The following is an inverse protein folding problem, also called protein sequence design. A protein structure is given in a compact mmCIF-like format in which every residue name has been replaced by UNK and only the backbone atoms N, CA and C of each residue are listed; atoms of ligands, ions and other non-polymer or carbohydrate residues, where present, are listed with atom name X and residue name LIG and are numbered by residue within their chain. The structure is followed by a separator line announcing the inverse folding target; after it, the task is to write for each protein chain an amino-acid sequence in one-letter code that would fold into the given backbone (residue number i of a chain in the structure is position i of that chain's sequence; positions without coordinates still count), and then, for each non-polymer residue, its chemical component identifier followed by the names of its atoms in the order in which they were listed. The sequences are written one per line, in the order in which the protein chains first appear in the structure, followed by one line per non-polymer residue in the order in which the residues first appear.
data_IF_259532802361
#
_entry.id   IF_259532802361
#
_cell.length_a   1.000
_cell.length_b   1.000
_cell.length_c   1.000
_cell.angle_alpha   90.00
_cell.angle_beta   90.00
_cell.angle_gamma   90.00
#
_symmetry.space_group_name_H-M   'P 1'
#
loop_
_entity.id
_entity.type
_entity.pdbx_description
1 polymer ?
#
# COMPACT_ATOMS: atom_id res chain seq x y z
N UNK A 1 -64.59 -26.75 -39.68
CA UNK A 1 -63.52 -25.21 -39.49
C UNK A 1 -63.22 -25.33 -37.62
N UNK A 2 -62.14 -26.26 -37.56
CA UNK A 2 -61.28 -25.98 -36.58
C UNK A 2 -59.48 -25.63 -36.61
N UNK A 3 -59.02 -24.70 -36.54
CA UNK A 3 -57.66 -24.40 -36.61
C UNK A 3 -56.35 -25.40 -35.94
N UNK A 4 -55.34 -26.30 -36.55
CA UNK A 4 -54.79 -26.49 -35.67
C UNK A 4 -53.45 -25.39 -35.69
N UNK A 5 -53.14 -25.60 -34.30
CA UNK A 5 -52.08 -24.36 -33.96
C UNK A 5 -50.87 -25.25 -33.74
N UNK A 6 -50.19 -25.30 -34.81
CA UNK A 6 -48.16 -25.59 -34.83
C UNK A 6 -48.03 -24.38 -33.36
N UNK A 7 -47.32 -25.02 -32.71
CA UNK A 7 -46.54 -23.85 -31.92
C UNK A 7 -44.99 -24.55 -32.21
N UNK A 8 -44.49 -23.07 -32.90
CA UNK A 8 -43.04 -23.19 -32.82
C UNK A 8 -42.01 -22.78 -31.45
N UNK A 9 -41.31 -23.70 -31.30
CA UNK A 9 -40.80 -23.66 -29.53
C UNK A 9 -39.60 -22.86 -30.72
N UNK A 10 -39.65 -21.87 -30.44
CA UNK A 10 -38.18 -20.67 -30.66
C UNK A 10 -37.44 -21.11 -29.48
N UNK A 11 -35.63 -21.58 -30.18
CA UNK A 11 -34.89 -21.77 -28.79
C UNK A 11 -34.10 -20.69 -29.14
N UNK A 12 -34.49 -19.58 -27.84
CA UNK A 12 -33.83 -18.50 -27.48
C UNK A 12 -32.30 -19.08 -26.92
N UNK A 13 -31.62 -18.92 -28.15
CA UNK A 13 -29.94 -19.17 -27.83
C UNK A 13 -29.47 -18.08 -27.02
N UNK A 14 -29.47 -17.62 -25.81
CA UNK A 14 -28.91 -16.66 -25.29
C UNK A 14 -27.22 -16.73 -25.42
N UNK A 15 -26.45 -16.03 -26.12
CA UNK A 15 -25.05 -16.03 -26.72
C UNK A 15 -25.11 -15.24 -25.04
N UNK A 16 -24.39 -16.04 -24.18
CA UNK A 16 -23.53 -15.54 -23.01
C UNK A 16 -21.81 -15.07 -23.63
N UNK A 17 -22.42 -13.34 -23.82
CA UNK A 17 -21.13 -13.24 -24.28
C UNK A 17 -20.04 -13.40 -23.03
N UNK A 18 -19.03 -14.12 -23.00
CA UNK A 18 -17.93 -14.00 -22.26
C UNK A 18 -17.14 -12.86 -22.69
N UNK A 19 -17.09 -11.93 -21.60
CA UNK A 19 -15.92 -10.83 -21.99
C UNK A 19 -14.66 -11.51 -21.53
N UNK A 20 -14.19 -12.55 -22.17
CA UNK A 20 -12.82 -12.77 -22.03
C UNK A 20 -11.86 -11.95 -22.92
N UNK A 21 -11.38 -10.68 -22.59
CA UNK A 21 -10.65 -10.00 -23.09
C UNK A 21 -10.06 -8.42 -22.45
N UNK A 22 -9.11 -8.77 -21.45
CA UNK A 22 -8.72 -7.33 -21.34
C UNK A 22 -7.68 -6.65 -22.86
N UNK A 23 -8.71 -6.05 -23.75
CA UNK A 23 -7.94 -5.28 -24.33
C UNK A 23 -6.91 -3.90 -24.26
N UNK A 24 -5.61 -4.62 -24.32
CA UNK A 24 -4.71 -4.29 -24.37
C UNK A 24 -4.87 -2.56 -25.05
N UNK A 25 -5.61 -1.25 -23.74
CA UNK A 25 -5.36 -0.13 -24.55
C UNK A 25 -4.17 0.48 -25.17
N UNK A 26 -4.57 0.15 -26.45
CA UNK A 26 -3.10 1.32 -26.76
C UNK A 26 -2.79 2.30 -26.19
N UNK A 27 -1.77 2.23 -25.48
CA UNK A 27 -0.94 3.75 -25.25
C UNK A 27 -1.17 4.67 -25.92
N UNK A 28 -1.96 5.84 -25.13
CA UNK A 28 -1.74 6.64 -26.30
C UNK A 28 0.09 7.64 -25.89
N UNK A 29 0.80 8.25 -27.04
CA UNK A 29 2.15 8.33 -26.45
C UNK A 29 2.14 10.08 -27.21
N UNK A 30 2.40 10.64 -26.57
CA UNK A 30 3.26 12.27 -27.04
C UNK A 30 4.47 12.43 -26.41
N UNK A 31 5.11 13.60 -27.06
CA UNK A 31 6.30 14.56 -26.04
C UNK A 31 5.63 15.56 -25.73
N UNK A 32 5.88 15.89 -24.61
CA UNK A 32 5.78 17.43 -23.65
C UNK A 32 7.62 18.01 -23.53
N UNK A 33 8.07 18.89 -23.58
CA UNK A 33 9.31 19.69 -23.41
C UNK A 33 10.41 18.32 -23.64
N UNK A 34 10.56 17.58 -24.74
CA UNK A 34 11.26 16.55 -24.88
C UNK A 34 11.36 15.59 -24.69
N UNK A 35 10.54 15.36 -23.45
CA UNK A 35 9.84 13.79 -22.36
C UNK A 35 8.80 13.60 -23.06
N UNK A 36 8.84 12.04 -23.16
CA UNK A 36 7.92 10.85 -23.51
C UNK A 36 6.88 10.86 -22.70
N UNK A 37 6.01 11.00 -22.72
CA UNK A 37 4.25 10.86 -21.88
C UNK A 37 3.55 9.96 -22.08
N UNK A 38 2.75 9.50 -21.54
CA UNK A 38 1.64 8.22 -22.51
C UNK A 38 0.66 7.65 -21.34
N UNK A 39 -0.60 7.77 -21.79
CA UNK A 39 -1.35 7.28 -20.94
C UNK A 39 -2.30 6.26 -21.55
N UNK A 40 -2.60 5.39 -20.63
CA UNK A 40 -2.70 3.87 -20.52
C UNK A 40 -4.27 3.52 -20.22
N UNK A 41 -5.21 5.10 -20.03
CA UNK A 41 -6.44 4.93 -19.69
C UNK A 41 -6.97 4.29 -17.94
N UNK A 42 -7.63 3.61 -17.31
CA UNK A 42 -7.80 3.50 -16.11
C UNK A 42 -6.73 3.18 -15.45
N UNK A 43 -5.89 2.23 -16.17
CA UNK A 43 -4.99 1.95 -15.04
C UNK A 43 -3.61 2.87 -14.91
N UNK A 44 -3.37 3.39 -16.00
CA UNK A 44 -2.25 4.84 -15.68
C UNK A 44 -3.09 6.05 -16.57
N UNK A 45 -4.24 6.95 -15.69
CA UNK A 45 -4.68 7.99 -16.15
C UNK A 45 -3.55 9.33 -16.44
N UNK A 46 -3.83 9.51 -17.40
CA UNK A 46 -3.32 11.17 -18.02
C UNK A 46 -2.09 11.10 -18.13
N UNK A 47 -1.13 11.97 -18.89
CA UNK A 47 0.04 11.96 -19.08
C UNK A 47 0.75 11.72 -18.44
N UNK A 48 1.76 10.53 -17.94
CA UNK A 48 2.74 10.56 -17.21
C UNK A 48 4.00 10.00 -18.07
N UNK A 49 5.30 10.64 -17.72
CA UNK A 49 6.40 9.43 -18.13
C UNK A 49 6.56 8.22 -17.70
N UNK A 50 5.70 7.91 -16.36
CA UNK A 50 5.85 6.62 -15.56
C UNK A 50 5.10 5.68 -16.03
N UNK A 51 3.63 6.21 -16.92
CA UNK A 51 2.84 5.39 -17.89
C UNK A 51 3.36 4.61 -18.92
N UNK A 52 4.44 5.02 -19.08
CA UNK A 52 4.74 4.83 -20.53
C UNK A 52 5.44 3.06 -21.00
N UNK A 53 6.08 2.66 -19.75
CA UNK A 53 5.95 1.24 -19.48
C UNK A 53 5.31 0.58 -19.03
N UNK A 54 5.60 -0.98 -18.23
CA UNK A 54 4.33 -1.52 -17.48
C UNK A 54 3.60 -0.85 -16.48
N UNK A 55 2.52 -1.48 -16.50
CA UNK A 55 1.77 -0.89 -15.71
C UNK A 55 1.74 -1.88 -14.04
N UNK A 56 1.29 -1.92 -13.32
CA UNK A 56 1.11 -2.53 -12.43
C UNK A 56 0.29 -3.63 -12.41
N UNK A 57 -0.70 -3.65 -13.36
CA UNK A 57 -1.70 -5.11 -13.65
C UNK A 57 -1.20 -5.71 -15.16
N UNK A 58 -0.04 -5.58 -15.49
CA UNK A 58 0.73 -6.16 -16.84
C UNK A 58 1.69 -6.77 -15.87
N UNK A 59 1.70 -7.03 -14.86
CA UNK A 59 2.81 -8.04 -14.06
C UNK A 59 3.08 -8.29 -12.96
N UNK A 60 1.42 -7.86 -12.45
CA UNK A 60 1.31 -8.14 -10.99
C UNK A 60 -0.08 -8.24 -10.92
N UNK A 61 -0.49 -9.96 -11.21
CA UNK A 61 -2.06 -10.18 -11.20
C UNK A 61 -2.46 -11.32 -9.55
N UNK A 62 -3.81 -11.23 -10.45
CA UNK A 62 -4.87 -11.40 -8.72
C UNK A 62 -3.67 -13.24 -8.48
N UNK A 63 -3.49 -13.70 -9.00
CA UNK A 63 -3.09 -14.91 -8.43
C UNK A 63 -1.89 -14.66 -7.74
N UNK A 64 -1.03 -13.66 -7.59
CA UNK A 64 0.35 -13.16 -7.21
C UNK A 64 -0.28 -12.45 -5.71
N UNK A 65 -1.38 -11.52 -5.81
CA UNK A 65 -1.96 -10.84 -4.56
C UNK A 65 -2.53 -12.23 -3.60
N UNK A 66 -3.41 -13.30 -4.18
CA UNK A 66 -3.73 -14.15 -3.40
C UNK A 66 -2.40 -15.67 -2.67
N UNK A 67 -1.33 -15.46 -3.66
CA UNK A 67 -0.26 -16.12 -2.81
C UNK A 67 0.50 -15.56 -1.65
N UNK A 68 0.43 -13.61 -1.79
CA UNK A 68 1.07 -13.13 -0.69
C UNK A 68 0.61 -12.99 0.37
N UNK A 69 -1.23 -12.91 0.24
CA UNK A 69 -2.00 -13.13 1.30
C UNK A 69 -2.71 -14.10 1.76
N UNK A 70 -2.11 -15.34 1.56
CA UNK A 70 -2.94 -16.62 1.16
C UNK A 70 -4.11 -17.05 2.46
N UNK A 71 -3.43 -16.50 3.29
CA UNK A 71 -4.33 -16.64 4.94
C UNK A 71 -5.17 -15.46 5.29
N UNK A 72 -5.42 -14.19 4.36
CA UNK A 72 -6.27 -13.43 4.52
C UNK A 72 -7.44 -13.69 4.82
N UNK A 73 -8.57 -14.46 3.76
CA UNK A 73 -9.47 -15.11 4.19
C UNK A 73 -9.47 -16.13 5.06
N UNK A 74 -9.11 -16.57 5.57
CA UNK A 74 -9.29 -17.86 6.97
C UNK A 74 -10.44 -17.48 7.92
N UNK A 75 -10.83 -18.49 7.74
CA UNK A 75 -12.21 -18.50 9.17
C UNK A 75 -11.94 -17.69 10.10
N UNK A 76 -10.98 -17.76 10.64
CA UNK A 76 -10.11 -17.13 11.93
C UNK A 76 -9.42 -16.12 11.61
N UNK A 77 -9.60 -15.03 10.57
CA UNK A 77 -8.73 -13.95 9.87
C UNK A 77 -10.10 -12.86 10.53
N UNK A 78 -9.99 -12.09 10.67
CA UNK A 78 -10.51 -10.41 10.98
C UNK A 78 -11.20 -9.73 10.13
N UNK A 79 -10.48 -9.69 9.08
CA UNK A 79 -11.03 -9.51 8.05
C UNK A 79 -11.29 -9.81 6.32
N UNK A 80 -12.58 -11.45 6.70
CA UNK A 80 -12.68 -11.87 5.54
C UNK A 80 -13.22 -11.31 4.62
N UNK A 81 -13.21 -11.32 3.46
CA UNK A 81 -13.83 -10.99 2.29
C UNK A 81 -13.35 -9.33 2.14
N UNK A 82 -12.90 -8.74 2.87
CA UNK A 82 -12.61 -7.47 3.24
C UNK A 82 -11.52 -6.97 1.99
N UNK A 83 -10.11 -7.48 1.83
CA UNK A 83 -9.56 -7.24 1.15
C UNK A 83 -9.28 -7.91 -0.30
N UNK A 84 -9.01 -7.26 -1.37
CA UNK A 84 -9.40 -7.77 -2.57
C UNK A 84 -8.60 -7.24 -3.37
N UNK A 85 -7.65 -8.00 -4.92
CA UNK A 85 -7.01 -7.30 -6.08
C UNK A 85 -7.44 -5.93 -6.51
N UNK A 86 -8.58 -6.26 -7.05
CA UNK A 86 -9.23 -4.90 -7.98
C UNK A 86 -9.29 -3.94 -6.83
N UNK A 87 -9.67 -3.93 -5.53
CA UNK A 87 -9.19 -2.82 -4.55
C UNK A 87 -8.20 -2.03 -4.80
N UNK A 88 -7.44 -3.21 -4.59
CA UNK A 88 -5.77 -2.77 -4.44
C UNK A 88 -4.85 -2.23 -6.28
N UNK A 89 -5.74 -2.75 -7.06
CA UNK A 89 -5.78 -1.65 -8.40
C UNK A 89 -6.00 -0.65 -8.97
N UNK A 90 -7.50 -0.51 -8.38
CA UNK A 90 -8.19 0.30 -8.53
C UNK A 90 -7.57 2.19 -7.66
N UNK A 91 -6.81 1.38 -6.22
CA UNK A 91 -6.50 2.42 -5.41
C UNK A 91 -5.27 2.72 -6.43
N UNK A 92 -4.51 1.88 -6.84
CA UNK A 92 -3.01 2.40 -7.70
C UNK A 92 -2.84 2.66 -8.59
N UNK A 93 -4.35 2.90 -9.33
CA UNK A 93 -4.23 3.12 -10.79
C UNK A 93 -4.32 4.86 -10.26
N UNK A 94 -4.26 5.36 -9.29
CA UNK A 94 -3.99 7.17 -8.81
C UNK A 94 -2.52 7.23 -8.95
N UNK A 95 -2.27 6.45 -8.24
CA UNK A 95 -0.33 6.55 -8.17
C UNK A 95 0.20 6.22 -8.81
N UNK A 96 -0.30 5.61 -9.90
CA UNK A 96 0.67 4.87 -11.01
C UNK A 96 0.85 5.84 -12.00
N UNK A 97 0.38 6.81 -12.40
CA UNK A 97 0.44 8.01 -12.80
C UNK A 97 1.96 8.83 -12.49
N UNK A 98 1.73 8.59 -10.83
CA UNK A 98 2.83 9.20 -9.81
C UNK A 98 4.31 8.67 -9.81
N UNK A 99 4.37 7.27 -10.36
CA UNK A 99 5.68 6.69 -10.24
C UNK A 99 5.31 5.25 -9.52
N UNK A 100 4.34 4.86 -8.85
CA UNK A 100 4.13 3.99 -7.94
C UNK A 100 3.76 2.76 -8.83
N UNK A 101 5.20 1.70 -8.65
CA UNK A 101 5.17 0.33 -9.30
C UNK A 101 5.24 0.35 -10.72
N UNK A 102 5.96 1.60 -11.20
CA UNK A 102 5.92 2.53 -12.53
C UNK A 102 7.14 2.84 -13.12
N UNK A 103 8.04 3.18 -11.92
CA UNK A 103 9.52 3.87 -11.68
C UNK A 103 10.54 2.51 -12.07
N UNK A 104 11.52 2.95 -12.97
CA UNK A 104 12.62 2.39 -12.90
C UNK A 104 12.17 0.84 -13.17
N UNK A 105 10.82 0.62 -14.26
CA UNK A 105 10.71 -0.66 -14.79
C UNK A 105 10.05 -1.16 -14.40
N UNK A 106 9.71 -2.66 -15.06
CA UNK A 106 9.06 -3.99 -14.36
C UNK A 106 9.72 -4.40 -12.88
N UNK A 107 11.08 -4.99 -12.99
CA UNK A 107 11.72 -5.45 -11.45
C UNK A 107 11.72 -4.35 -10.20
N UNK A 108 11.91 -3.19 -10.45
CA UNK A 108 11.92 -2.09 -9.78
C UNK A 108 10.34 -1.77 -9.10
N UNK A 109 9.41 -1.99 -10.25
CA UNK A 109 7.99 -2.11 -9.75
C UNK A 109 7.67 -3.43 -8.62
N UNK A 110 8.12 -4.77 -9.46
CA UNK A 110 8.05 -5.56 -8.74
C UNK A 110 8.73 -5.41 -7.16
N UNK A 111 9.62 -4.78 -6.50
CA UNK A 111 10.66 -4.40 -5.90
C UNK A 111 10.00 -3.96 -4.66
N UNK A 112 9.42 -2.86 -5.54
CA UNK A 112 8.79 -1.76 -4.87
C UNK A 112 6.90 -2.15 -4.24
N UNK A 113 6.17 -2.98 -5.17
CA UNK A 113 5.61 -3.82 -4.29
C UNK A 113 5.31 -4.67 -3.44
N UNK A 114 6.61 -5.29 -3.45
CA UNK A 114 6.66 -6.14 -2.61
C UNK A 114 7.26 -5.17 -1.20
N UNK A 115 7.81 -4.54 -1.40
CA UNK A 115 8.45 -2.94 -0.52
C UNK A 115 7.28 -3.01 0.46
N UNK A 116 6.01 -1.90 -0.20
CA UNK A 116 5.06 -1.64 0.28
C UNK A 116 4.40 -2.46 0.51
N UNK A 117 4.21 -4.05 0.45
CA UNK A 117 3.14 -5.10 0.84
C UNK A 117 4.05 -5.71 1.80
N UNK A 118 5.22 -5.53 2.08
CA UNK A 118 6.24 -6.08 3.15
C UNK A 118 5.45 -5.43 4.65
N UNK A 119 5.16 -3.49 4.11
CA UNK A 119 4.70 -3.02 5.68
C UNK A 119 3.23 -3.44 6.11
N UNK A 120 2.15 -3.46 4.64
CA UNK A 120 1.16 -3.86 4.94
C UNK A 120 0.85 -5.10 5.44
N UNK A 121 1.82 -5.87 5.56
CA UNK A 121 1.57 -7.79 5.31
C UNK A 121 2.03 -7.49 7.08
N UNK A 122 2.85 -6.92 7.58
CA UNK A 122 3.53 -7.09 8.78
C UNK A 122 2.84 -5.94 10.13
N UNK A 123 1.88 -5.32 9.00
CA UNK A 123 1.20 -3.98 10.00
C UNK A 123 -0.44 -4.79 9.90
N UNK A 124 -0.85 -5.38 9.46
CA UNK A 124 -2.28 -6.33 9.52
C UNK A 124 -2.25 -7.97 9.76
N UNK A 125 -0.30 -8.35 9.91
CA UNK A 125 -0.92 -9.70 9.91
C UNK A 125 -1.62 -10.26 11.59
N UNK A 126 -2.44 -11.46 11.44
CA UNK A 126 -2.42 -11.94 13.05
C UNK A 126 -1.71 -13.63 12.67
N UNK A 127 -0.58 -13.72 12.00
CA UNK A 127 0.24 -15.08 12.14
C UNK A 127 0.84 -14.87 13.46
N UNK A 128 0.98 -16.45 13.89
CA UNK A 128 1.56 -16.51 15.04
C UNK A 128 2.93 -17.85 14.59
N UNK A 129 3.73 -17.86 15.74
CA UNK A 129 4.82 -18.65 15.54
C UNK A 129 4.41 -20.07 14.27
N UNK A 130 3.88 -20.76 15.08
CA UNK A 130 3.26 -22.41 14.70
C UNK A 130 1.78 -22.13 13.59
N UNK A 131 1.65 -20.75 12.53
CA UNK A 131 0.20 -20.71 11.96
C UNK A 131 0.34 -21.28 10.98
N UNK A 132 -0.80 -21.63 10.09
CA UNK A 132 -0.49 -22.55 9.29
C UNK A 132 -0.14 -21.85 8.00
N UNK A 133 0.93 -22.11 7.21
CA UNK A 133 1.37 -21.49 6.28
C UNK A 133 2.38 -20.30 6.60
N UNK A 134 2.99 -20.89 7.94
CA UNK A 134 3.97 -19.51 8.60
C UNK A 134 3.53 -17.92 8.94
N UNK A 135 3.85 -17.43 9.75
CA UNK A 135 3.23 -16.05 10.28
C UNK A 135 3.33 -15.27 8.77
N UNK A 136 3.85 -15.20 7.95
CA UNK A 136 4.34 -13.96 6.54
C UNK A 136 3.35 -14.21 6.12
N UNK A 137 2.42 -15.40 5.74
CA UNK A 137 1.32 -15.47 4.92
C UNK A 137 -0.19 -15.09 5.24
N UNK A 138 -0.15 -14.49 6.52
CA UNK A 138 -1.23 -13.81 7.21
C UNK A 138 -1.02 -12.64 7.42
N UNK A 139 -0.41 -11.28 6.29
CA UNK A 139 -0.82 -10.06 6.30
C UNK A 139 -2.11 -10.00 5.72
N UNK A 140 -2.73 -8.81 5.75
CA UNK A 140 -4.33 -8.36 5.49
C UNK A 140 -5.35 -9.22 6.62
N UNK A 141 -5.14 -10.07 7.82
CA UNK A 141 -5.85 -10.42 8.85
C UNK A 141 -6.28 -9.28 9.41
N UNK A 142 -6.10 -8.24 9.50
CA UNK A 142 -6.79 -7.07 10.09
C UNK A 142 -7.15 -6.11 9.20
N UNK A 143 -7.97 -5.11 9.23
CA UNK A 143 -8.14 -3.96 8.81
C UNK A 143 -7.89 -2.56 9.65
N UNK A 144 -8.65 -3.38 10.75
CA UNK A 144 -8.60 -1.95 11.73
C UNK A 144 -7.57 -3.15 13.02
N UNK A 145 -7.15 -1.79 14.23
CA UNK A 145 -6.76 -1.99 15.31
C UNK A 145 -8.13 -2.97 16.20
N UNK A 146 -8.11 -3.75 17.00
CA UNK A 146 -9.20 -4.70 17.97
C UNK A 146 -9.30 -3.84 19.49
N UNK A 147 -8.68 -3.89 19.73
CA UNK A 147 -8.38 -3.57 21.32
C UNK A 147 -7.53 -2.39 21.04
N UNK A 148 -7.54 -1.32 21.02
CA UNK A 148 -7.28 0.12 20.99
C UNK A 148 -7.29 0.70 22.49
N UNK A 149 -6.17 1.10 23.28
CA UNK A 149 -6.03 1.70 24.25
C UNK A 149 -6.21 3.47 24.79
N UNK A 150 -6.39 3.82 23.78
CA UNK A 150 -6.89 4.77 23.77
C UNK A 150 -7.84 5.38 22.08
N UNK A 151 -8.16 6.97 22.38
CA UNK A 151 -8.92 7.47 21.10
C UNK A 151 -8.27 8.07 20.50
N UNK A 152 -7.09 7.78 20.14
CA UNK A 152 -5.76 8.62 19.42
C UNK A 152 -6.36 10.28 19.16
N UNK A 153 -6.80 11.09 19.66
CA UNK A 153 -7.13 12.66 20.01
C UNK A 153 -5.53 13.18 20.72
N UNK A 154 -5.25 13.95 19.59
CA UNK A 154 -4.26 15.01 19.79
C UNK A 154 -5.08 16.32 19.79
N UNK A 155 -5.21 17.31 20.85
CA UNK A 155 -5.44 18.26 21.47
C UNK A 155 -3.88 19.53 20.69
N UNK A 156 -3.16 19.22 20.48
CA UNK A 156 -2.20 20.02 19.69
C UNK A 156 -2.71 20.47 18.59
N UNK A 157 -3.48 19.57 17.89
CA UNK A 157 -4.10 19.88 16.70
C UNK A 157 -5.50 20.51 16.47
N UNK A 158 -6.42 20.37 17.63
CA UNK A 158 -7.60 20.98 17.60
C UNK A 158 -7.70 22.04 16.74
N UNK A 159 -7.35 23.08 16.22
CA UNK A 159 -7.02 24.52 15.47
C UNK A 159 -7.18 23.96 14.20
N UNK A 160 -6.57 22.59 13.72
CA UNK A 160 -6.79 21.97 12.57
C UNK A 160 -7.24 21.28 11.91
N UNK A 161 -7.15 19.97 12.79
CA UNK A 161 -7.83 18.56 12.88
C UNK A 161 -8.55 18.41 14.19
N UNK A 162 -10.08 19.12 14.31
CA UNK A 162 -10.24 19.18 15.60
C UNK A 162 -11.29 17.77 15.83
N UNK A 163 -10.92 16.74 16.95
CA UNK A 163 -11.06 15.66 17.12
C UNK A 163 -12.78 15.91 17.39
N UNK A 164 -13.42 15.07 16.17
CA UNK A 164 -15.08 14.43 16.69
C UNK A 164 -15.76 14.23 17.83
N UNK A 165 -16.40 14.50 18.13
CA UNK A 165 -17.26 13.78 19.39
C UNK A 165 -17.63 12.39 18.61
N UNK A 166 -17.40 11.51 19.39
CA UNK A 166 -17.88 10.05 19.48
C UNK A 166 -16.74 9.48 18.12
N UNK A 167 -15.96 10.26 18.05
CA UNK A 167 -15.19 9.60 16.68
C UNK A 167 -13.58 9.20 17.50
N UNK A 168 -13.20 8.08 16.85
CA UNK A 168 -11.45 6.92 17.55
C UNK A 168 -10.57 6.75 16.43
N UNK A 169 -9.54 7.77 16.47
CA UNK A 169 -8.51 7.73 15.74
C UNK A 169 -7.27 7.03 15.40
N UNK A 170 -7.86 5.50 16.19
CA UNK A 170 -7.24 4.17 16.15
C UNK A 170 -6.98 3.14 15.22
N UNK A 171 -5.61 2.53 14.79
CA UNK A 171 -5.25 1.96 14.14
C UNK A 171 -6.02 1.72 12.47
N UNK A 172 -6.28 1.62 11.70
CA UNK A 172 -7.36 1.24 10.58
C UNK A 172 -6.45 1.55 8.97
N UNK A 173 -6.96 0.63 7.91
CA UNK A 173 -6.29 0.43 6.69
C UNK A 173 -4.98 -0.67 6.73
N UNK A 174 -4.44 -0.45 5.39
CA UNK A 174 -3.34 -1.25 4.92
C UNK A 174 -2.32 -1.08 5.68
N UNK A 175 -1.71 0.29 5.38
CA UNK A 175 -1.16 0.39 6.46
C UNK A 175 -1.49 1.71 7.17
N UNK A 176 -1.90 1.68 8.69
CA UNK A 176 -2.61 1.82 9.95
C UNK A 176 -2.35 3.03 10.02
N UNK A 177 -3.70 3.74 9.64
CA UNK A 177 -3.92 5.94 10.24
C UNK A 177 -3.75 5.61 11.42
N UNK A 178 -3.65 6.58 12.33
CA UNK A 178 -3.45 6.75 13.67
C UNK A 178 -3.49 8.26 13.63
N UNK A 179 -4.32 8.80 14.74
CA UNK A 179 -4.46 10.27 15.22
C UNK A 179 -5.43 10.90 14.19
N UNK A 180 -5.92 12.10 15.01
CA UNK A 180 -6.85 13.24 14.18
C UNK A 180 -6.32 13.96 12.99
N UNK A 181 -4.80 13.59 13.15
CA UNK A 181 -4.00 15.03 12.24
C UNK A 181 -4.02 13.51 11.02
N UNK A 182 -3.66 12.54 11.06
CA UNK A 182 -2.80 11.85 10.06
C UNK A 182 -4.74 11.69 8.84
N UNK A 183 -5.81 11.39 10.01
CA UNK A 183 -6.93 10.94 9.39
C UNK A 183 -7.48 12.40 8.52
N UNK A 184 -7.19 14.13 9.20
CA UNK A 184 -7.40 15.15 8.75
C UNK A 184 -6.69 15.17 7.57
N UNK A 185 -5.44 14.82 7.16
CA UNK A 185 -4.54 15.19 6.16
C UNK A 185 -4.70 14.02 4.78
N UNK A 186 -5.23 12.69 5.31
CA UNK A 186 -5.94 11.51 4.67
C UNK A 186 -6.67 11.86 3.92
N UNK A 187 -7.76 12.71 4.71
CA UNK A 187 -9.08 12.86 4.27
C UNK A 187 -9.18 14.16 3.05
N UNK A 188 -8.35 15.02 3.26
CA UNK A 188 -7.73 16.66 2.28
C UNK A 188 -7.46 15.94 1.31
N UNK A 189 -6.65 14.98 1.44
CA UNK A 189 -5.81 14.51 0.18
C UNK A 189 -6.83 13.60 -0.81
N UNK A 190 -7.49 12.60 -0.29
CA UNK A 190 -8.51 11.44 -0.80
C UNK A 190 -9.80 11.81 -1.23
N UNK A 191 -9.92 13.69 -0.51
CA UNK A 191 -11.52 14.44 -0.76
C UNK A 191 -12.55 13.22 -0.09
N UNK A 192 -12.45 12.96 1.05
CA UNK A 192 -13.32 11.64 1.77
C UNK A 192 -13.04 12.39 3.40
N UNK A 193 -14.32 12.93 3.89
CA UNK A 193 -14.41 13.19 5.58
C UNK A 193 -13.78 12.37 6.63
N UNK A 194 -12.72 12.26 6.49
CA UNK A 194 -12.14 10.75 7.35
C UNK A 194 -12.34 11.65 8.80
N UNK A 195 -11.81 13.07 9.09
CA UNK A 195 -11.85 13.63 9.82
C UNK A 195 -12.78 12.98 11.34
N UNK A 196 -14.28 13.15 10.72
CA UNK A 196 -15.62 12.97 11.14
C UNK A 196 -15.78 11.61 11.01
N UNK A 197 -15.64 11.01 9.82
CA UNK A 197 -16.45 9.74 9.59
C UNK A 197 -14.66 8.52 9.42
N UNK A 198 -13.68 8.61 10.73
CA UNK A 198 -12.74 7.56 10.19
C UNK A 198 -13.55 6.24 10.25
N UNK A 199 -14.04 5.89 10.20
CA UNK A 199 -14.36 4.55 9.84
C UNK A 199 -15.13 4.49 8.68
N UNK A 200 -14.91 4.93 7.93
CA UNK A 200 -14.98 4.84 6.13
C UNK A 200 -13.79 4.35 5.53
N UNK A 201 -12.41 3.73 6.92
CA UNK A 201 -11.74 3.50 5.92
C UNK A 201 -11.56 1.52 6.09
N UNK A 202 -12.14 1.37 7.04
CA UNK A 202 -12.47 -0.17 7.80
C UNK A 202 -14.09 -0.66 7.21
N UNK A 203 -14.60 0.35 6.45
CA UNK A 203 -15.38 0.04 5.71
C UNK A 203 -15.61 -0.22 4.29
N UNK A 204 -14.14 0.52 3.32
CA UNK A 204 -14.04 0.26 1.69
C UNK A 204 -12.59 -0.01 1.31
N UNK A 205 -12.37 -1.23 1.23
CA UNK A 205 -11.10 -1.47 1.14
C UNK A 205 -10.06 -0.41 -0.14
N UNK A 206 -10.75 -0.08 -1.01
CA UNK A 206 -10.47 0.26 -2.20
C UNK A 206 -9.86 1.74 -1.22
N UNK A 207 -10.67 2.34 -0.79
CA UNK A 207 -10.07 3.75 0.29
C UNK A 207 -9.24 3.45 1.53
N UNK A 208 -9.16 2.32 1.77
CA UNK A 208 -7.91 1.80 2.86
C UNK A 208 -6.56 1.66 2.03
N UNK A 209 -6.73 0.92 0.90
CA UNK A 209 -5.42 0.68 0.12
C UNK A 209 -5.37 2.54 -0.49
N UNK A 210 -6.03 3.59 -0.77
CA UNK A 210 -5.83 4.95 -1.28
C UNK A 210 -5.02 5.55 0.01
N UNK A 211 -5.75 5.09 1.35
CA UNK A 211 -5.01 5.81 2.28
C UNK A 211 -3.63 5.46 2.60
N UNK A 212 -3.00 3.88 2.82
CA UNK A 212 -2.13 3.43 2.31
C UNK A 212 -0.59 3.79 1.57
N UNK A 213 -1.73 4.11 -0.19
CA UNK A 213 -0.23 4.57 -0.72
C UNK A 213 0.03 5.83 -0.81
N UNK A 214 -1.45 6.61 -0.40
CA UNK A 214 -1.13 8.13 -0.13
C UNK A 214 0.36 8.17 0.99
N UNK A 215 0.45 7.78 2.19
CA UNK A 215 1.31 7.34 2.72
C UNK A 215 2.17 6.92 2.66
N UNK A 216 2.40 6.16 1.47
CA UNK A 216 3.91 5.56 0.61
C UNK A 216 4.45 6.81 -0.35
N UNK A 217 3.32 7.27 -1.32
CA UNK A 217 3.65 8.26 -1.79
C UNK A 217 3.70 9.80 -1.48
N UNK A 218 3.80 9.82 0.03
CA UNK A 218 4.02 11.28 0.57
C UNK A 218 4.57 11.37 1.58
N UNK A 219 5.58 12.44 1.27
CA UNK A 219 5.99 12.87 2.54
C UNK A 219 5.16 12.79 3.88
N UNK A 220 5.49 12.41 4.95
CA UNK A 220 5.31 12.67 6.53
C UNK A 220 5.34 13.92 6.53
N UNK A 221 5.90 14.86 6.26
CA UNK A 221 6.73 16.23 6.56
C UNK A 221 7.48 16.97 5.22
N UNK A 222 7.18 18.16 5.12
CA UNK A 222 7.54 18.73 3.58
C UNK A 222 8.66 18.60 3.68
N UNK A 223 10.00 18.56 4.53
CA UNK A 223 11.54 18.52 4.64
C UNK A 223 11.90 17.05 4.40
N UNK A 224 11.23 15.91 4.46
CA UNK A 224 11.37 14.96 4.28
C UNK A 224 11.30 14.54 2.98
N UNK A 225 11.59 13.20 2.54
CA UNK A 225 11.24 12.24 1.37
C UNK A 225 9.99 11.44 1.95
N UNK A 226 9.51 11.02 0.91
CA UNK A 226 8.59 9.93 1.01
C UNK A 226 8.86 8.94 1.21
N UNK A 227 8.03 7.90 1.34
CA UNK A 227 8.68 6.04 1.31
C UNK A 227 8.61 5.95 -0.02
N UNK A 228 8.52 6.35 -1.27
CA UNK A 228 8.28 6.27 -2.47
C UNK A 228 9.85 6.47 -3.32
N UNK A 229 10.09 7.73 -3.28
CA UNK A 229 11.05 8.43 -3.43
C UNK A 229 11.97 7.70 -2.57
N UNK A 230 12.70 7.59 -1.68
CA UNK A 230 13.91 6.31 -0.68
C UNK A 230 13.80 5.54 -1.35
N UNK A 231 12.63 4.68 -1.63
CA UNK A 231 12.93 3.28 -2.30
C UNK A 231 13.47 2.87 -3.79
N UNK A 232 12.76 3.77 -4.99
CA UNK A 232 12.98 3.96 -6.10
C UNK A 232 14.57 4.73 -6.45
N UNK A 233 15.16 5.42 -5.14
CA UNK A 233 16.36 6.29 -5.24
C UNK A 233 15.94 7.85 -6.11
N UNK A 234 15.19 7.88 -5.95
CA UNK A 234 15.05 9.47 -6.07
C UNK A 234 15.21 10.14 -5.30
N UNK A 235 15.52 9.97 -4.02
CA UNK A 235 16.22 10.69 -2.68
C UNK A 235 17.68 10.71 -2.72
N UNK A 236 18.04 12.00 -2.91
CA UNK A 236 19.47 11.88 -2.40
C UNK A 236 19.68 12.47 -0.86
N UNK A 237 20.03 11.70 -0.32
CA UNK A 237 20.53 12.00 1.36
C UNK A 237 21.76 13.17 1.39
N UNK A 238 21.65 14.00 2.73
CA UNK A 238 21.83 14.81 2.70
C UNK A 238 23.35 14.73 3.59
N UNK A 239 24.23 15.71 3.71
CA UNK A 239 25.19 15.39 4.86
C UNK A 239 24.96 14.81 6.42
N UNK A 240 23.60 15.45 6.55
CA UNK A 240 23.40 14.97 8.19
C UNK A 240 22.85 13.37 7.74
N UNK A 241 22.33 13.46 6.59
CA UNK A 241 21.76 11.78 6.12
C UNK A 241 22.62 10.82 6.45
N UNK A 242 23.82 11.14 5.89
CA UNK A 242 25.42 10.07 5.71
C UNK A 242 25.45 10.10 7.25
N UNK A 243 26.16 11.02 8.35
CA UNK A 243 26.37 11.03 9.51
C UNK A 243 25.73 9.81 10.03
N UNK A 244 23.93 10.45 9.83
CA UNK A 244 23.28 9.51 10.68
C UNK A 244 22.76 8.04 9.95
N UNK A 245 23.85 7.93 9.13
CA UNK A 245 23.40 6.16 8.57
C UNK A 245 22.31 6.40 7.48
N UNK A 246 21.69 7.10 7.23
CA UNK A 246 20.29 6.55 6.28
C UNK A 246 20.55 6.87 5.21
N UNK A 247 20.24 5.73 4.40
CA UNK A 247 20.70 5.76 3.13
C UNK A 247 19.39 5.14 2.51
N UNK A 248 19.25 5.48 0.82
CA UNK A 248 17.80 4.73 0.07
C UNK A 248 18.45 3.52 0.26
N UNK A 249 16.52 3.05 0.27
CA UNK A 249 16.70 1.59 0.61
C UNK A 249 15.31 1.54 1.70
N UNK A 250 15.16 -0.04 1.76
CA UNK A 250 14.07 -0.68 2.18
C UNK A 250 14.36 -0.27 4.02
N UNK A 251 14.98 -0.07 4.49
CA UNK A 251 15.47 0.38 5.89
C UNK A 251 15.40 2.45 5.81
N UNK A 252 15.00 3.06 4.78
CA UNK A 252 14.78 4.19 5.26
C UNK A 252 13.27 4.57 5.29
N UNK A 253 12.63 3.50 4.00
CA UNK A 253 11.05 3.49 4.18
C UNK A 253 10.52 2.68 5.53
N UNK A 254 11.06 2.00 6.54
CA UNK A 254 10.72 1.60 7.66
C UNK A 254 10.64 3.04 8.54
N UNK A 255 11.69 3.49 8.27
CA UNK A 255 12.57 4.58 9.29
C UNK A 255 11.63 6.05 8.91
N UNK A 256 11.14 6.38 7.73
CA UNK A 256 9.96 7.26 7.07
C UNK A 256 8.49 7.21 8.28
N UNK A 257 8.51 5.75 8.26
CA UNK A 257 7.04 5.18 8.95
C UNK A 257 6.93 5.54 10.32
N UNK A 258 8.06 4.48 10.61
CA UNK A 258 8.45 4.16 11.73
C UNK A 258 9.37 4.44 12.92
N UNK A 259 10.30 5.32 12.24
CA UNK A 259 11.64 5.15 12.79
C UNK A 259 11.59 5.94 14.10
N UNK A 260 11.00 6.19 14.78
CA UNK A 260 10.83 6.62 16.43
C UNK A 260 10.41 5.40 17.04
N UNK A 261 10.70 4.31 16.98
CA UNK A 261 10.03 3.12 17.82
C UNK A 261 10.73 2.42 17.19
N UNK A 262 10.94 2.15 15.91
CA UNK A 262 12.04 1.07 15.32
C UNK A 262 13.47 1.08 15.20
N UNK A 263 14.35 2.10 14.65
CA UNK A 263 15.18 2.35 13.59
C UNK A 263 15.70 2.65 14.71
N UNK A 264 17.30 2.97 14.43
CA UNK A 264 18.49 3.04 15.87
C UNK A 264 18.83 2.19 17.09
N UNK A 265 17.80 1.02 17.27
CA UNK A 265 18.01 0.06 18.26
C UNK A 265 18.40 -0.78 18.07
N UNK A 266 19.31 -1.40 17.25
CA UNK A 266 20.21 -2.48 17.03
C UNK A 266 19.40 -3.40 16.00
N UNK A 267 19.97 -4.39 16.02
CA UNK A 267 19.40 -5.53 15.03
C UNK A 267 18.53 -6.37 15.50
N UNK A 268 18.41 -6.45 16.95
CA UNK A 268 17.54 -7.48 17.19
C UNK A 268 15.89 -6.73 17.48
N UNK A 269 15.83 -6.14 17.18
CA UNK A 269 14.32 -5.03 16.83
C UNK A 269 13.52 -5.93 16.47
N UNK A 270 12.49 -6.55 17.35
CA UNK A 270 11.35 -7.46 16.60
C UNK A 270 10.32 -6.74 15.45
N UNK A 271 10.01 -5.84 15.89
CA UNK A 271 9.43 -4.85 15.49
C UNK A 271 9.91 -4.83 13.69
N UNK A 272 11.14 -4.10 13.62
CA UNK A 272 11.98 -4.20 12.18
C UNK A 272 11.90 -5.40 11.74
N UNK A 273 12.56 -6.45 12.05
CA UNK A 273 12.50 -7.78 11.62
C UNK A 273 11.73 -8.59 11.07
N UNK A 274 10.51 -8.15 12.02
CA UNK A 274 8.90 -8.68 11.39
C UNK A 274 8.86 -7.85 9.66
N UNK A 275 8.97 -6.73 9.60
CA UNK A 275 8.97 -5.84 8.55
C UNK A 275 9.80 -6.28 7.27
N UNK A 276 11.23 -6.19 7.60
CA UNK A 276 12.13 -6.95 7.08
C UNK A 276 11.71 -8.78 6.19
N UNK A 277 10.98 -9.36 7.24
CA UNK A 277 10.44 -10.82 7.15
C UNK A 277 9.74 -10.90 5.69
N UNK A 278 8.49 -9.94 6.21
CA UNK A 278 7.61 -10.08 5.27
C UNK A 278 7.80 -9.48 3.70
N UNK A 279 8.92 -8.51 3.87
CA UNK A 279 9.18 -7.83 2.32
C UNK A 279 10.16 -8.51 1.29
N UNK A 280 11.18 -9.84 2.46
CA UNK A 280 12.00 -10.80 1.90
C UNK A 280 10.96 -12.13 1.39
N UNK A 281 9.71 -12.51 2.02
CA UNK A 281 9.25 -13.32 1.76
C UNK A 281 8.34 -13.18 0.33
N UNK A 282 7.64 -11.61 0.36
CA UNK A 282 6.84 -11.22 -0.82
C UNK A 282 7.71 -11.08 -1.67
N UNK A 283 9.12 -10.58 -2.00
CA UNK A 283 10.12 -10.84 -2.72
C UNK A 283 10.35 -12.37 -3.73
N UNK A 284 10.26 -13.38 -2.70
CA UNK A 284 10.71 -14.55 -3.04
C UNK A 284 9.34 -14.56 -3.99
N UNK A 285 7.76 -14.88 -3.17
CA UNK A 285 6.96 -14.91 -4.07
C UNK A 285 5.96 -14.36 -5.03
N UNK A 286 7.11 -13.26 -5.58
CA UNK A 286 6.69 -12.00 -6.65
C UNK A 286 7.55 -12.61 -7.69
N UNK A 287 8.74 -13.88 -7.27
CA UNK A 287 9.84 -14.00 -8.03
C UNK A 287 10.75 -13.21 -8.77
N UNK A 288 10.87 -12.56 -7.86
CA UNK A 288 11.96 -11.63 -7.97
C UNK A 288 13.75 -12.36 -7.03
N UNK A 289 13.14 -12.49 -5.77
CA UNK A 289 14.08 -13.41 -4.96
C UNK A 289 14.53 -12.34 -3.96
N UNK A 290 14.63 -13.06 -2.82
CA UNK A 290 15.09 -11.84 -1.71
C UNK A 290 16.35 -11.76 -1.96
N UNK A 291 17.47 -12.29 -2.26
CA UNK A 291 18.66 -11.70 -2.61
C UNK A 291 18.76 -10.36 -3.28
N UNK A 292 17.50 -9.88 -3.99
CA UNK A 292 17.85 -8.62 -4.41
C UNK A 292 16.91 -7.56 -3.93
N UNK A 293 16.63 -8.17 -2.49
CA UNK A 293 16.33 -6.79 -1.50
C UNK A 293 17.64 -6.28 -0.82
N UNK A 294 18.58 -6.48 -1.52
CA UNK A 294 20.38 -5.32 -1.45
C UNK A 294 20.31 -6.22 0.18
N UNK A 295 22.19 -5.05 0.60
CA UNK A 295 22.94 -5.57 1.72
C UNK A 295 22.37 -5.22 2.55
N UNK A 296 22.40 -5.80 3.89
CA UNK A 296 21.94 -5.49 5.65
C UNK A 296 21.89 -3.78 5.84
N UNK A 297 22.41 -2.77 4.79
CA UNK A 297 22.96 -1.20 5.16
C UNK A 297 21.39 -0.73 4.53
N UNK A 298 21.19 -1.35 3.59
CA UNK A 298 20.05 -0.73 2.91
C UNK A 298 18.66 -1.46 3.09
N UNK A 299 18.63 -2.92 3.43
CA UNK A 299 17.70 -3.55 3.81
C UNK A 299 17.02 -2.77 5.42
N UNK A 300 18.08 -2.50 6.42
CA UNK A 300 17.62 -2.17 7.50
C UNK A 300 17.70 -1.15 8.20
N UNK A 301 16.72 -0.43 9.17
CA UNK A 301 17.00 0.65 9.72
C UNK A 301 18.00 0.28 11.25
N UNK A 302 18.35 -0.33 11.61
CA UNK A 302 18.90 -0.92 12.89
C UNK A 302 20.39 0.33 13.32
N UNK A 303 20.69 0.26 12.11
CA UNK A 303 22.24 1.53 12.15
C UNK A 303 21.44 2.96 12.16
N UNK A 304 19.91 3.29 11.45
CA UNK A 304 19.61 4.41 11.13
C UNK A 304 19.64 5.75 12.47
N UNK A 305 19.74 6.48 12.45
CA UNK A 305 18.68 7.45 13.01
C UNK A 305 17.55 7.92 12.74
N UNK A 306 16.60 8.21 13.34
CA UNK A 306 15.40 8.47 13.16
C UNK A 306 15.33 9.31 12.26
N UNK A 307 14.99 9.50 11.24
CA UNK A 307 13.90 10.72 10.62
C UNK A 307 14.03 11.94 11.47
N UNK A 308 12.73 10.93 12.31
CA UNK A 308 11.86 12.36 13.56
C UNK A 308 12.42 12.37 14.40
N UNK A 309 13.10 13.29 15.31
CA UNK A 309 13.23 12.99 17.01
C UNK A 309 11.98 12.43 17.64
N UNK A 310 13.09 11.85 18.76
CA UNK A 310 12.16 11.56 19.50
C UNK A 310 11.15 12.35 20.28
N UNK A 311 9.76 12.07 20.70
CA UNK A 311 8.31 12.98 21.04
C UNK A 311 7.83 14.04 19.66
N UNK A 312 8.57 13.60 18.78
CA UNK A 312 7.54 14.45 17.82
C UNK A 312 6.36 13.72 17.49
N UNK A 313 4.98 14.29 17.37
CA UNK A 313 3.37 13.53 16.69
C UNK A 313 4.29 12.50 15.79
N UNK A 314 4.16 11.06 16.66
CA UNK A 314 4.22 9.61 15.93
C UNK A 314 3.41 9.39 14.85
N UNK A 315 3.88 8.94 13.83
CA UNK A 315 2.74 8.64 12.32
C UNK A 315 2.14 6.98 12.67
N UNK A 316 2.62 6.23 13.61
CA UNK A 316 2.34 4.99 14.39
C UNK A 316 1.92 4.53 15.41
N UNK A 317 1.05 4.21 16.23
CA UNK A 317 1.40 3.50 17.48
C UNK A 317 0.87 2.33 18.11
N UNK A 318 1.40 1.57 18.48
CA UNK A 318 1.78 -0.24 18.83
C UNK A 318 2.10 -1.04 17.22
#
# INVERSE_FOLDING_TARGET
MSPTWVFVLGIIAAMLVVVNGQSSVKPLVKTVKGKKVCDKGWGCKGWSAYCCNETISDYFQTYQFENLFAKRNSPVAHAVGFWDYRSFITAAALYQPLGFGTTGGKTSGQKELAAFFGHVGSKTSCGYGVATGGPLAWGLCYNKELSPDKFYCDDYYKLTYPCTPGAAYYGRGAIPLYWNYNYGKAGEALKVDLLNHPEYIEQNATLAFQAALWQWMNPPEKHLPSPHDVFVGNWKPTKNDTLSKRVPGFGATINLLYGDQTCGQGSDNEAMNNIISHYLYYLDLIGVGREEAGPNEVLSCAEQAAFKPPGSPSSATN
#
